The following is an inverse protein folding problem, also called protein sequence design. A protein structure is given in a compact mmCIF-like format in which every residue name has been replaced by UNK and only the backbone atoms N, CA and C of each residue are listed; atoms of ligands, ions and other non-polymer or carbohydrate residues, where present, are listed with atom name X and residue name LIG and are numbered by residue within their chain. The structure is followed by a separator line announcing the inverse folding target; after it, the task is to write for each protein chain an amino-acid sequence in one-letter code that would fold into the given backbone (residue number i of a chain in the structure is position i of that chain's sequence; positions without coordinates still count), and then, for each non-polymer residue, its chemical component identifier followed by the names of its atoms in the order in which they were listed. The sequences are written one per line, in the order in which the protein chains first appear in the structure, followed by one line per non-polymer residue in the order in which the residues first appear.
data_IF_787399941584
#
_entry.id   IF_787399941584
#
_cell.length_a   1.000
_cell.length_b   1.000
_cell.length_c   1.000
_cell.angle_alpha   90.00
_cell.angle_beta   90.00
_cell.angle_gamma   90.00
#
_symmetry.space_group_name_H-M   'P 1'
#
loop_
_entity.id
_entity.type
_entity.pdbx_description
1 polymer ?
#
# COMPACT_ATOMS: atom_id res chain seq x y z
N UNK A 1 -31.67 4.49 -9.04
CA UNK A 1 -31.43 2.56 -8.07
C UNK A 1 -29.62 2.60 -8.67
N UNK A 2 -29.01 2.98 -7.91
CA UNK A 2 -27.51 2.70 -7.18
C UNK A 2 -27.10 1.30 -7.19
N UNK A 3 -27.38 0.74 -7.99
CA UNK A 3 -26.57 -1.08 -7.56
C UNK A 3 -25.33 -0.74 -7.29
N UNK A 4 -24.98 -0.19 -5.76
CA UNK A 4 -23.95 -0.42 -5.24
C UNK A 4 -23.28 -1.65 -5.41
N UNK A 5 -23.01 -2.09 -6.53
CA UNK A 5 -21.95 -3.71 -6.71
C UNK A 5 -21.17 -3.24 -5.79
N UNK A 6 -21.12 -3.76 -4.63
CA UNK A 6 -20.26 -3.90 -3.62
C UNK A 6 -19.45 -5.54 -4.30
N UNK A 7 -18.66 -5.02 -5.15
CA UNK A 7 -18.18 -6.39 -6.23
C UNK A 7 -17.56 -7.57 -5.27
N UNK A 8 -17.46 -8.25 -5.26
CA UNK A 8 -16.99 -9.90 -4.24
C UNK A 8 -15.84 -8.92 -5.07
N UNK A 9 -15.28 -9.14 -5.32
CA UNK A 9 -14.05 -8.85 -6.33
C UNK A 9 -13.01 -7.83 -4.51
N UNK A 10 -14.09 -6.50 -4.33
CA UNK A 10 -13.54 -5.35 -2.94
C UNK A 10 -13.43 -6.17 -2.30
N UNK A 11 -14.51 -7.24 -1.98
CA UNK A 11 -14.35 -7.89 -0.58
C UNK A 11 -13.39 -8.85 -0.47
N UNK A 12 -13.02 -9.70 -1.96
CA UNK A 12 -11.63 -10.52 -1.56
C UNK A 12 -9.98 -9.54 -1.30
N UNK A 13 -10.06 -8.44 -2.49
CA UNK A 13 -9.25 -6.97 -2.58
C UNK A 13 -8.52 -7.13 -0.83
N UNK A 14 -9.72 -6.74 0.26
CA UNK A 14 -9.52 -6.17 1.88
C UNK A 14 -9.38 -7.46 2.47
N UNK A 15 -9.91 -8.28 2.43
CA UNK A 15 -9.49 -9.62 2.92
C UNK A 15 -8.13 -9.61 2.82
N UNK A 16 -7.24 -10.04 1.14
CA UNK A 16 -6.05 -10.11 1.33
C UNK A 16 -5.29 -9.00 1.60
N UNK A 17 -5.82 -7.89 1.38
CA UNK A 17 -4.94 -6.58 2.19
C UNK A 17 -4.65 -6.87 3.15
N UNK A 18 -6.10 -7.24 4.35
CA UNK A 18 -5.75 -7.74 5.74
C UNK A 18 -4.92 -8.39 5.92
N UNK A 19 -4.95 -9.77 5.21
CA UNK A 19 -3.51 -11.15 5.51
C UNK A 19 -2.52 -10.51 4.68
N UNK A 20 -1.83 -9.77 4.04
CA UNK A 20 -0.93 -9.44 4.02
C UNK A 20 -0.18 -8.73 4.86
N UNK A 21 -0.98 -7.52 5.76
CA UNK A 21 -0.92 -6.12 6.27
C UNK A 21 -0.18 -7.38 8.01
N UNK A 22 -0.98 -8.24 7.97
CA UNK A 22 -0.85 -8.97 9.19
C UNK A 22 0.62 -9.83 9.31
N UNK A 23 0.53 -10.24 8.03
CA UNK A 23 1.99 -10.94 7.72
C UNK A 23 3.09 -10.41 7.51
N UNK A 24 3.03 -9.26 7.33
CA UNK A 24 3.74 -7.90 7.07
C UNK A 24 4.36 -8.05 8.11
N UNK A 25 3.43 -7.60 9.31
CA UNK A 25 3.95 -7.46 10.64
C UNK A 25 4.61 -8.25 11.75
N UNK A 26 3.68 -9.54 11.21
CA UNK A 26 4.76 -10.89 11.55
C UNK A 26 6.17 -10.64 11.17
N UNK A 27 6.43 -10.61 10.18
CA UNK A 27 7.26 -10.70 9.33
C UNK A 27 8.50 -9.52 10.14
N UNK A 28 7.93 -8.61 9.71
CA UNK A 28 8.86 -7.52 10.70
C UNK A 28 9.16 -7.78 11.90
N UNK A 29 8.51 -7.80 13.20
CA UNK A 29 8.54 -8.51 14.44
C UNK A 29 8.89 -9.76 14.81
N UNK A 30 9.35 -10.59 13.62
CA UNK A 30 9.46 -12.25 13.84
C UNK A 30 11.00 -11.94 13.85
N UNK A 31 11.53 -13.37 13.85
CA UNK A 31 13.30 -13.71 13.82
C UNK A 31 13.37 -13.01 12.30
N UNK A 32 14.67 -12.84 12.07
CA UNK A 32 15.35 -11.97 11.28
C UNK A 32 15.79 -12.85 9.72
N UNK A 33 15.85 -14.09 10.08
CA UNK A 33 15.37 -15.22 8.83
C UNK A 33 14.34 -15.19 8.80
N UNK A 34 13.22 -15.06 8.89
CA UNK A 34 11.77 -14.92 8.12
C UNK A 34 11.75 -13.90 6.88
N UNK A 35 12.28 -13.00 6.95
CA UNK A 35 12.18 -12.00 5.81
C UNK A 35 13.27 -12.28 4.73
N UNK A 36 12.42 -12.81 3.53
CA UNK A 36 13.20 -13.19 2.20
C UNK A 36 14.21 -12.16 2.06
N UNK A 37 14.87 -12.19 1.38
CA UNK A 37 16.10 -10.69 0.76
C UNK A 37 16.10 -10.86 -0.68
N UNK A 38 15.74 -10.57 -1.50
CA UNK A 38 16.14 -10.76 -3.14
C UNK A 38 17.86 -10.11 -2.94
N UNK A 39 17.80 -10.29 -4.49
CA UNK A 39 19.54 -10.15 -5.07
C UNK A 39 19.01 -8.35 -4.68
N UNK A 40 18.44 -7.77 -5.16
CA UNK A 40 18.22 -6.46 -5.33
C UNK A 40 18.88 -5.03 -4.23
N UNK A 41 19.18 -5.99 -3.17
CA UNK A 41 19.20 -5.22 -1.38
C UNK A 41 17.92 -5.08 -0.91
N UNK A 42 18.24 -4.67 0.28
CA UNK A 42 16.97 -4.46 1.67
C UNK A 42 16.65 -3.45 1.15
N UNK A 43 17.25 -2.13 0.85
CA UNK A 43 16.23 -0.84 0.63
C UNK A 43 15.25 -0.80 -0.84
N UNK A 44 15.67 -2.06 -1.77
CA UNK A 44 15.06 -1.93 -2.79
C UNK A 44 13.56 -3.11 -2.37
N UNK A 45 14.20 -3.87 -1.61
CA UNK A 45 13.08 -4.84 -0.88
C UNK A 45 11.46 -3.99 -0.31
N UNK A 46 12.06 -3.04 1.06
CA UNK A 46 11.37 -2.76 1.63
C UNK A 46 10.10 -1.33 0.70
N UNK A 47 11.14 -0.91 -0.17
CA UNK A 47 10.68 0.07 -0.91
C UNK A 47 9.50 -0.21 -1.94
N UNK A 48 9.89 -1.45 -2.89
CA UNK A 48 8.86 -2.19 -3.67
C UNK A 48 7.77 -3.22 -2.52
N UNK A 49 8.30 -4.08 -1.23
CA UNK A 49 7.14 -4.22 -0.61
C UNK A 49 6.17 -2.91 -0.39
N UNK A 50 6.80 -1.90 0.58
CA UNK A 50 5.29 -1.09 0.85
C UNK A 50 4.97 -0.22 -0.63
N UNK A 51 5.78 -0.54 -1.64
CA UNK A 51 4.89 0.10 -2.49
C UNK A 51 3.77 -0.83 -3.06
N UNK A 52 4.16 -2.14 -3.10
CA UNK A 52 3.01 -3.26 -3.62
C UNK A 52 1.84 -3.30 -2.75
N UNK A 53 2.14 -3.35 -1.64
CA UNK A 53 0.77 -3.71 -0.37
C UNK A 53 0.27 -2.05 -0.91
N UNK A 54 0.95 -1.19 -0.70
CA UNK A 54 -0.59 0.26 -0.52
C UNK A 54 -0.87 0.19 -1.92
N UNK A 55 -0.25 -0.06 -3.18
CA UNK A 55 -1.46 -0.16 -4.67
C UNK A 55 -2.39 -1.21 -4.32
N UNK A 56 -1.92 -2.20 -3.46
CA UNK A 56 -3.24 -3.59 -2.80
C UNK A 56 -4.03 -2.75 -2.47
N UNK A 57 -4.40 -1.99 -0.58
CA UNK A 57 -4.40 -1.55 -0.13
C UNK A 57 -5.47 -0.41 -0.57
N UNK A 58 -5.03 0.50 -1.83
CA UNK A 58 -5.34 1.76 -2.09
C UNK A 58 -6.58 1.09 -3.37
N UNK A 59 -6.44 0.16 -3.80
CA UNK A 59 -7.27 -0.82 -4.42
C UNK A 59 -8.36 -1.08 -3.84
N UNK A 60 -8.43 -1.46 -2.41
CA UNK A 60 -9.67 -2.35 -1.17
C UNK A 60 -10.24 -0.77 -1.25
N UNK A 61 -9.40 0.22 -0.84
CA UNK A 61 -10.00 1.16 0.03
C UNK A 61 -9.60 2.36 -1.15
N UNK A 62 -10.22 2.97 -1.80
CA UNK A 62 -10.17 4.07 -3.15
C UNK A 62 -10.01 5.69 -2.17
N UNK A 63 -9.08 5.62 -1.28
CA UNK A 63 -8.62 6.94 -0.43
C UNK A 63 -7.57 7.04 -0.46
N UNK A 64 -6.55 6.80 -1.63
CA UNK A 64 -4.78 6.92 -1.72
C UNK A 64 -4.15 7.73 -0.26
N UNK A 65 -4.52 9.27 0.18
CA UNK A 65 -4.02 9.84 0.79
C UNK A 65 -3.96 9.58 2.40
N UNK A 66 -5.56 9.20 2.74
CA UNK A 66 -5.48 7.94 4.21
C UNK A 66 -4.90 6.77 3.79
N UNK A 67 -5.11 6.38 3.36
CA UNK A 67 -3.90 5.06 3.15
C UNK A 67 -2.55 4.92 3.27
N UNK A 68 -1.89 6.15 2.64
CA UNK A 68 -0.65 6.38 2.57
C UNK A 68 -0.21 6.94 3.18
N UNK A 69 -1.26 7.75 4.25
CA UNK A 69 -0.71 8.65 5.63
C UNK A 69 -0.65 7.13 6.57
N UNK A 70 -1.74 6.88 6.50
CA UNK A 70 -1.64 5.00 7.51
C UNK A 70 -0.17 4.52 7.48
N UNK A 71 -0.07 4.26 6.25
CA UNK A 71 1.14 2.94 5.85
C UNK A 71 2.20 4.25 6.08
N UNK A 72 2.53 4.76 5.66
CA UNK A 72 3.66 5.41 6.06
C UNK A 72 3.99 5.82 7.79
N UNK A 73 2.99 6.16 8.54
CA UNK A 73 2.72 5.86 10.11
C UNK A 73 3.16 4.67 10.45
N UNK A 74 2.57 3.46 9.81
CA UNK A 74 3.18 2.14 10.30
C UNK A 74 4.09 1.62 9.58
N UNK A 75 5.12 2.01 8.81
CA UNK A 75 6.15 1.83 8.38
C UNK A 75 7.40 2.17 9.45
N UNK A 76 7.64 3.53 9.99
CA UNK A 76 7.87 4.28 10.92
C UNK A 76 8.03 3.67 12.30
N UNK A 77 6.47 3.33 12.94
CA UNK A 77 6.03 2.32 14.15
C UNK A 77 6.97 0.99 13.79
N UNK A 78 6.77 0.38 13.01
CA UNK A 78 6.91 -0.92 12.81
C UNK A 78 9.00 -1.02 13.04
N UNK A 79 9.33 -0.34 11.94
CA UNK A 79 11.02 0.11 12.28
C UNK A 79 11.19 0.37 13.80
N UNK A 80 10.83 1.17 14.26
CA UNK A 80 10.36 1.29 15.60
C UNK A 80 10.31 0.11 16.71
N UNK A 81 9.50 -0.44 16.51
CA UNK A 81 9.02 -1.47 17.15
C UNK A 81 10.29 -2.43 16.99
N UNK A 82 10.79 -2.35 16.13
CA UNK A 82 11.96 -4.07 15.43
C UNK A 82 13.18 -3.28 16.51
N UNK A 83 13.47 -2.41 17.32
CA UNK A 83 14.39 -2.04 18.18
C UNK A 83 14.36 -2.93 19.81
N UNK A 84 13.18 -3.59 19.64
CA UNK A 84 12.47 -4.27 20.94
C UNK A 84 12.83 -5.55 20.47
N UNK A 85 13.06 -6.30 19.31
CA UNK A 85 12.74 -7.74 19.09
C UNK A 85 14.60 -7.81 18.69
N UNK A 86 14.48 -9.28 19.40
CA UNK A 86 15.79 -9.90 19.20
C UNK A 86 16.36 -10.02 17.69
N UNK A 87 17.63 -9.80 17.57
CA UNK A 87 18.28 -10.00 16.29
C UNK A 87 17.31 -8.98 15.33
N UNK A 88 17.31 -8.03 15.54
CA UNK A 88 16.53 -6.61 14.63
C UNK A 88 17.22 -5.77 15.31
N UNK A 89 17.58 -4.43 14.48
CA UNK A 89 17.88 -3.36 14.94
C UNK A 89 16.93 -2.02 14.16
N UNK A 90 16.68 -1.37 14.64
CA UNK A 90 15.60 -0.49 14.31
C UNK A 90 16.65 0.41 12.98
N UNK A 91 15.89 0.25 11.92
CA UNK A 91 17.24 1.26 10.84
C UNK A 91 16.32 2.43 10.12
N UNK A 92 16.23 3.91 10.31
CA UNK A 92 15.33 4.83 9.68
C UNK A 92 15.96 4.98 8.53
N UNK A 93 16.97 4.78 7.61
CA UNK A 93 16.78 4.37 6.38
C UNK A 93 16.02 3.42 5.81
N UNK A 94 15.47 2.41 6.74
CA UNK A 94 14.57 1.20 5.53
C UNK A 94 13.64 1.79 6.40
N UNK A 95 12.71 2.44 7.10
CA UNK A 95 11.85 2.73 7.31
C UNK A 95 11.14 4.13 6.57
N UNK A 96 12.61 5.13 6.07
CA UNK A 96 12.41 5.83 4.95
C UNK A 96 12.07 5.34 3.47
N UNK A 97 13.02 4.20 3.58
CA UNK A 97 12.91 3.51 1.69
C UNK A 97 11.13 3.00 1.89
N UNK A 98 10.63 2.12 3.05
CA UNK A 98 9.40 1.87 3.10
C UNK A 98 8.10 3.30 2.49
N UNK A 99 8.89 4.38 3.52
CA UNK A 99 7.54 5.33 3.46
C UNK A 99 7.67 5.83 1.79
N UNK A 100 9.06 6.07 1.44
CA UNK A 100 8.89 6.44 -0.17
C UNK A 100 8.31 5.11 -1.32
N UNK A 101 8.40 3.88 -0.94
CA UNK A 101 7.32 2.81 -2.01
C UNK A 101 5.91 3.63 -1.38
N UNK A 102 5.33 3.82 -0.54
CA UNK A 102 4.40 4.17 0.22
C UNK A 102 3.73 5.12 -0.37
N UNK A 103 4.45 6.28 -0.61
CA UNK A 103 4.19 7.49 -1.06
C UNK A 103 3.92 7.55 -2.83
N UNK A 104 4.87 6.95 -3.20
CA UNK A 104 5.02 6.51 -4.65
C UNK A 104 3.59 5.87 -5.30
N UNK A 105 3.41 4.76 -5.05
CA UNK A 105 2.06 4.19 -4.93
C UNK A 105 0.83 4.90 -4.56
N UNK A 106 0.60 5.52 -3.87
CA UNK A 106 -0.45 6.25 -3.30
C UNK A 106 -0.96 7.22 -4.61
N UNK A 107 0.25 8.20 -4.69
CA UNK A 107 0.53 9.31 -5.69
C UNK A 107 0.05 9.06 -7.07
N UNK A 108 0.62 7.10 -7.21
CA UNK A 108 0.43 6.70 -8.91
C UNK A 108 -1.47 6.46 -8.58
N UNK A 109 -1.95 5.64 -7.35
CA UNK A 109 -3.35 5.23 -7.15
C UNK A 109 -4.03 6.97 -7.43
N UNK A 110 -3.80 8.17 -7.05
CA UNK A 110 -4.30 9.26 -6.77
C UNK A 110 -4.59 9.46 -8.41
N UNK A 111 -3.50 9.60 -9.69
CA UNK A 111 -3.08 9.95 -10.20
C UNK A 111 -4.21 9.39 -11.22
N UNK A 112 -4.15 7.73 -11.35
CA UNK A 112 -5.01 6.55 -12.01
C UNK A 112 -6.70 7.05 -11.61
N UNK A 113 -7.22 7.24 -10.84
CA UNK A 113 -8.16 7.58 -10.37
C UNK A 113 -8.42 8.61 -10.62
N UNK A 114 -7.66 10.14 -11.03
CA UNK A 114 -8.04 11.34 -11.65
C UNK A 114 -8.49 10.94 -13.15
N UNK A 115 -7.38 10.70 -13.69
CA UNK A 115 -7.52 10.14 -14.95
C UNK A 115 -8.89 9.58 -15.23
N UNK A 116 -9.19 8.10 -14.43
CA UNK A 116 -10.43 7.75 -14.84
C UNK A 116 -11.64 8.32 -14.60
N UNK A 117 -11.78 9.02 -13.58
CA UNK A 117 -12.71 10.46 -13.46
C UNK A 117 -12.81 11.28 -14.49
N UNK A 118 -11.92 11.78 -14.90
CA UNK A 118 -11.72 12.76 -16.15
C UNK A 118 -12.44 12.16 -17.48
N UNK A 119 -11.92 10.71 -17.99
CA UNK A 119 -12.65 10.31 -18.84
C UNK A 119 -13.60 9.42 -18.80
N UNK A 120 -14.06 9.66 -17.40
CA UNK A 120 -15.97 9.16 -17.55
C UNK A 120 -16.55 10.72 -17.33
N UNK A 121 -15.81 11.68 -17.29
CA UNK A 121 -16.51 12.70 -17.25
C UNK A 121 -17.11 12.93 -18.97
N UNK A 122 -16.08 13.34 -19.53
CA UNK A 122 -15.63 13.53 -20.88
C UNK A 122 -16.62 12.38 -21.79
N UNK A 123 -16.90 10.90 -21.37
CA UNK A 123 -17.61 10.28 -22.20
C UNK A 123 -19.58 10.69 -21.59
N UNK A 124 -19.52 11.22 -20.72
CA UNK A 124 -21.40 11.10 -20.30
C UNK A 124 -21.33 13.19 -20.90
N UNK A 125 -20.60 13.86 -21.26
CA UNK A 125 -20.61 15.23 -21.67
C UNK A 125 -20.84 14.63 -23.28
N UNK A 126 -20.30 13.83 -24.18
CA UNK A 126 -20.22 13.83 -25.09
C UNK A 126 -21.57 13.29 -26.02
N UNK A 127 -22.00 12.59 -24.42
CA UNK A 127 -23.92 11.59 -24.73
C UNK A 127 -24.66 12.76 -24.78
N UNK A 128 -24.55 13.82 -23.97
CA UNK A 128 -25.60 14.78 -23.53
C UNK A 128 -26.06 15.79 -24.80
N UNK A 129 -24.48 15.28 -25.99
CA UNK A 129 -24.82 17.14 -27.00
C UNK A 129 -25.28 16.58 -28.35
N UNK A 130 -25.99 15.07 -28.05
CA UNK A 130 -26.42 14.42 -29.44
C UNK A 130 -27.98 14.21 -28.97
#
# INVERSE_FOLDING_TARGET
MNADIKSPFRAGAKVLSVAIMVLLVIGALGPANWTPRTALGWQTDHFLGYFAITLLVCFAWPRPFLVGGALVAAAFLLEGLQAFTPDRTANLVAALCGAGGVLAAALLAELFARAWRWHRKSARDSKSSV
#
